data_IF_934448873194
#
_entry.id   IF_934448873194
#
_cell.length_a   1.000
_cell.length_b   1.000
_cell.length_c   1.000
_cell.angle_alpha   90.00
_cell.angle_beta   90.00
_cell.angle_gamma   90.00
#
_symmetry.space_group_name_H-M   'P 1'
#
loop_
_entity.id
_entity.type
_entity.pdbx_description
1 polymer ?
#
# COMPACT_ATOMS: atom_id res chain seq x y z
N UNK A 1 -4.83 -16.00 -2.85
CA UNK A 1 -4.51 -14.93 -3.11
C UNK A 1 -3.63 -14.58 -4.63
N UNK A 2 -4.21 -14.24 -6.05
CA UNK A 2 -4.25 -13.90 -7.07
C UNK A 2 -3.99 -12.32 -7.26
N UNK A 3 -2.13 -12.53 -8.08
CA UNK A 3 -1.54 -11.58 -8.38
C UNK A 3 -2.02 -11.04 -9.88
N UNK A 4 -2.14 -9.33 -9.74
CA UNK A 4 -2.75 -9.31 -11.37
C UNK A 4 -1.29 -7.64 -11.57
N UNK A 5 -0.89 -8.17 -12.63
CA UNK A 5 -0.31 -7.03 -12.86
C UNK A 5 -0.84 -6.10 -13.90
N UNK A 6 -1.35 -4.88 -13.30
CA UNK A 6 -2.39 -4.08 -13.88
C UNK A 6 -1.35 -3.11 -14.79
N UNK A 7 -1.74 -3.80 -16.09
CA UNK A 7 -0.86 -2.81 -17.21
C UNK A 7 0.94 -2.70 -16.79
N UNK A 8 1.68 -3.40 -15.79
CA UNK A 8 3.09 -3.64 -15.14
C UNK A 8 3.64 -3.30 -16.57
N UNK A 9 4.94 -2.14 -17.06
CA UNK A 9 5.62 -2.07 -17.64
C UNK A 9 5.46 -2.14 -19.04
N UNK A 10 4.10 -1.91 -18.99
CA UNK A 10 2.74 -1.71 -20.34
C UNK A 10 3.10 0.02 -20.71
N UNK A 11 2.06 0.60 -19.48
CA UNK A 11 1.67 1.63 -19.74
C UNK A 11 1.73 2.07 -18.05
N UNK A 12 1.90 3.51 -17.68
CA UNK A 12 1.54 4.30 -16.76
C UNK A 12 0.06 4.61 -15.96
N UNK A 13 -0.76 3.77 -15.11
CA UNK A 13 -1.77 3.61 -15.08
C UNK A 13 -2.66 5.02 -14.18
N UNK A 14 -3.12 5.55 -14.87
CA UNK A 14 -3.93 7.06 -14.56
C UNK A 14 -4.73 6.57 -12.84
N UNK A 15 -4.54 7.22 -11.81
CA UNK A 15 -4.95 6.87 -10.43
C UNK A 15 -6.23 6.69 -10.50
N UNK A 16 -6.77 7.09 -11.00
CA UNK A 16 -8.48 7.18 -11.28
C UNK A 16 -9.04 5.55 -11.42
N UNK A 17 -8.61 4.93 -12.48
CA UNK A 17 -8.50 4.05 -13.13
C UNK A 17 -8.38 2.80 -12.30
N UNK A 18 -7.09 2.86 -11.62
CA UNK A 18 -6.96 2.34 -10.62
C UNK A 18 -7.68 2.00 -9.79
N UNK A 19 -8.18 3.24 -8.97
CA UNK A 19 -8.70 3.50 -7.69
C UNK A 19 -10.35 2.73 -8.24
N UNK A 20 -10.94 3.23 -9.25
CA UNK A 20 -12.24 2.72 -9.31
C UNK A 20 -11.48 0.75 -9.49
N UNK A 21 -11.12 -0.12 -9.95
CA UNK A 21 -10.96 -1.13 -10.07
C UNK A 21 -10.50 -1.73 -8.53
N UNK A 22 -9.70 -1.12 -7.81
CA UNK A 22 -9.73 -1.52 -6.48
C UNK A 22 -11.31 -1.14 -5.55
N UNK A 23 -11.91 -0.57 -6.32
CA UNK A 23 -13.24 -0.67 -5.24
C UNK A 23 -13.97 -1.81 -5.58
N UNK A 24 -13.83 -2.33 -7.27
CA UNK A 24 -14.86 -2.87 -7.72
C UNK A 24 -14.04 -4.43 -7.08
N UNK A 25 -13.01 -4.93 -7.44
CA UNK A 25 -12.34 -5.95 -6.13
C UNK A 25 -12.56 -6.18 -4.68
N UNK A 26 -12.22 -4.89 -4.12
CA UNK A 26 -12.65 -4.76 -3.19
C UNK A 26 -13.95 -5.17 -2.45
N UNK A 27 -14.96 -4.72 -3.61
CA UNK A 27 -16.59 -5.74 -3.22
C UNK A 27 -16.52 -6.81 -2.87
N UNK A 28 -16.32 -7.20 -4.57
CA UNK A 28 -16.25 -8.71 -4.93
C UNK A 28 -15.21 -9.73 -4.14
N UNK A 29 -14.05 -9.28 -3.18
CA UNK A 29 -13.58 -10.05 -2.14
C UNK A 29 -14.34 -10.02 -1.32
N UNK A 30 -15.14 -8.88 -0.83
CA UNK A 30 -15.77 -8.26 0.55
C UNK A 30 -17.23 -9.81 0.43
N UNK A 31 -17.36 -9.54 -0.56
CA UNK A 31 -19.22 -10.58 -1.33
C UNK A 31 -18.31 -11.78 -1.44
N UNK A 32 -17.19 -12.35 -1.12
CA UNK A 32 -16.54 -13.31 -1.30
C UNK A 32 -16.86 -14.25 -2.91
N UNK A 33 -17.13 -13.23 -4.07
CA UNK A 33 -17.21 -13.75 -5.31
C UNK A 33 -16.16 -13.54 -5.89
N UNK A 34 -15.09 -13.03 -5.25
CA UNK A 34 -13.62 -13.06 -5.41
C UNK A 34 -12.57 -13.82 -5.01
N UNK A 35 -11.58 -14.21 -5.10
CA UNK A 35 -10.27 -14.52 -4.20
C UNK A 35 -9.42 -13.56 -4.20
N UNK A 36 -8.77 -13.39 -2.57
CA UNK A 36 -7.56 -12.29 -2.00
C UNK A 36 -6.89 -11.71 -3.46
N UNK A 37 -7.05 -10.66 -3.88
CA UNK A 37 -6.51 -10.24 -5.15
C UNK A 37 -5.21 -9.00 -4.31
N UNK A 38 -3.94 -8.80 -5.14
CA UNK A 38 -2.92 -8.21 -4.98
C UNK A 38 -2.97 -7.08 -6.51
N UNK A 39 -3.15 -6.08 -6.64
CA UNK A 39 -2.36 -5.16 -7.89
C UNK A 39 -1.16 -4.78 -7.79
N UNK A 40 -0.56 -4.96 -8.71
CA UNK A 40 0.91 -4.59 -8.97
C UNK A 40 0.86 -3.24 -9.86
N UNK A 41 1.37 -2.09 -9.84
CA UNK A 41 0.77 -1.47 -10.61
C UNK A 41 2.34 -0.02 -10.47
N UNK A 42 2.24 0.66 -12.09
CA UNK A 42 3.11 1.85 -11.92
C UNK A 42 1.82 3.29 -12.25
N UNK A 43 2.16 4.24 -11.29
CA UNK A 43 1.07 5.23 -11.86
C UNK A 43 1.65 6.17 -12.74
N UNK A 44 0.63 6.96 -13.68
CA UNK A 44 1.22 8.09 -13.74
C UNK A 44 1.26 9.15 -12.65
N UNK A 45 2.29 10.25 -13.08
CA UNK A 45 2.82 11.11 -12.23
C UNK A 45 0.96 11.51 -11.61
N UNK A 46 1.24 11.57 -10.15
CA UNK A 46 0.16 12.29 -9.40
C UNK A 46 0.41 12.32 -7.74
N UNK A 47 -0.22 13.50 -7.43
CA UNK A 47 -0.17 13.52 -5.90
C UNK A 47 -1.68 13.16 -5.37
N UNK A 48 -1.44 12.16 -4.25
CA UNK A 48 -2.92 11.71 -3.30
C UNK A 48 -3.05 12.19 -1.79
N UNK A 49 -4.02 12.65 -1.49
CA UNK A 49 -4.33 13.35 0.01
C UNK A 49 -5.00 12.61 1.04
N UNK A 50 -4.49 11.90 1.60
CA UNK A 50 -5.59 10.82 2.50
C UNK A 50 -5.97 11.82 3.74
N UNK A 51 -6.28 10.90 4.51
CA UNK A 51 -7.60 12.05 5.63
C UNK A 51 -6.92 12.56 6.54
N UNK A 52 -6.12 12.18 6.46
CA UNK A 52 -4.92 13.22 8.01
C UNK A 52 -4.26 14.64 6.97
N UNK A 53 -3.96 14.55 5.63
CA UNK A 53 -3.42 15.61 4.93
C UNK A 53 -3.56 17.11 5.42
N UNK A 54 -2.77 17.92 5.73
CA UNK A 54 -3.06 19.18 6.21
C UNK A 54 -2.81 20.06 4.39
N UNK A 55 -3.56 21.37 4.77
CA UNK A 55 -3.27 22.38 3.99
C UNK A 55 -1.75 22.64 3.03
N UNK A 56 -0.56 22.61 4.17
CA UNK A 56 0.45 23.03 4.13
C UNK A 56 1.05 22.00 3.91
N UNK A 57 0.56 20.44 3.75
CA UNK A 57 1.45 19.38 3.11
C UNK A 57 1.05 19.34 1.78
N UNK A 58 0.28 19.98 0.95
CA UNK A 58 0.29 19.93 -0.65
C UNK A 58 0.86 20.86 -1.27
N UNK A 59 1.45 20.52 -2.10
CA UNK A 59 2.29 21.61 -3.42
C UNK A 59 1.54 22.97 -3.19
N UNK A 60 2.52 23.83 -3.37
CA UNK A 60 1.57 25.25 -3.01
C UNK A 60 1.60 25.78 -4.98
N UNK A 61 2.24 25.40 -5.53
CA UNK A 61 2.71 25.54 -7.68
C UNK A 61 1.38 25.23 -8.18
N UNK A 62 0.36 24.76 -7.20
CA UNK A 62 -1.32 24.58 -7.86
C UNK A 62 -1.13 23.25 -8.67
N UNK A 63 -0.01 22.01 -8.30
CA UNK A 63 -0.41 20.95 -9.32
C UNK A 63 -1.37 20.03 -8.66
N UNK A 64 -2.40 19.70 -9.20
CA UNK A 64 -3.66 18.97 -8.94
C UNK A 64 -3.21 17.79 -8.35
N UNK A 65 -4.04 17.27 -7.05
CA UNK A 65 -4.25 16.19 -5.89
C UNK A 65 -5.32 15.80 -5.96
N UNK A 66 -5.51 14.40 -5.42
CA UNK A 66 -6.29 13.58 -5.90
C UNK A 66 -6.73 13.22 -4.72
N UNK A 67 -7.71 13.70 -3.44
CA UNK A 67 -8.35 13.43 -2.37
C UNK A 67 -9.00 11.85 -2.08
N UNK A 68 -8.53 11.12 -1.07
CA UNK A 68 -8.60 9.99 -1.22
C UNK A 68 -8.48 8.99 0.13
N UNK A 69 -9.30 8.14 0.11
CA UNK A 69 -10.40 7.92 1.72
C UNK A 69 -9.02 6.85 2.27
N UNK A 70 -7.96 6.62 2.44
CA UNK A 70 -6.64 5.89 2.86
C UNK A 70 -5.67 6.76 4.17
N UNK A 71 -5.75 5.60 5.09
CA UNK A 71 -4.86 6.42 6.11
C UNK A 71 -3.88 7.15 5.64
N UNK A 72 -3.74 8.14 6.29
CA UNK A 72 -2.08 9.07 6.51
C UNK A 72 -2.72 9.93 5.64
N UNK A 73 -1.38 10.95 5.13
CA UNK A 73 -1.24 12.08 4.72
C UNK A 73 -1.12 12.30 3.39
N UNK A 74 -0.56 13.56 2.59
CA UNK A 74 -0.09 13.29 1.29
C UNK A 74 1.55 12.50 1.13
N UNK A 75 0.97 12.05 -0.50
CA UNK A 75 2.42 11.30 -1.26
C UNK A 75 2.16 11.80 -2.55
N UNK A 76 3.27 10.90 -2.79
CA UNK A 76 3.22 10.87 -4.67
C UNK A 76 3.66 9.63 -5.15
N UNK A 77 2.80 9.48 -6.64
CA UNK A 77 2.75 8.16 -7.03
C UNK A 77 3.15 8.54 -8.68
N UNK A 78 4.34 7.69 -9.28
CA UNK A 78 4.70 8.27 -10.80
C UNK A 78 5.67 7.13 -11.28
N UNK A 79 6.15 7.45 -12.45
CA UNK A 79 7.12 6.58 -13.37
C UNK A 79 8.35 6.19 -12.16
N UNK A 80 8.66 5.11 -11.98
CA UNK A 80 9.63 3.99 -11.43
C UNK A 80 9.02 4.10 -10.16
N UNK A 81 8.26 3.85 -9.69
CA UNK A 81 7.70 3.55 -8.00
C UNK A 81 6.52 2.47 -8.55
N UNK A 82 7.07 1.36 -7.88
CA UNK A 82 6.19 0.18 -7.66
C UNK A 82 4.83 0.70 -6.41
N UNK A 83 3.66 0.11 -7.11
CA UNK A 83 2.68 0.63 -5.91
C UNK A 83 2.40 -1.03 -6.21
N UNK A 84 1.68 -1.94 -5.18
CA UNK A 84 0.98 -3.13 -4.61
C UNK A 84 0.06 -2.44 -3.50
N UNK A 85 -1.28 -2.68 -4.43
CA UNK A 85 -2.70 -2.75 -3.63
C UNK A 85 -3.56 -4.06 -3.08
N UNK A 86 -3.11 -4.98 -2.34
CA UNK A 86 -2.97 -6.08 -1.69
C UNK A 86 -4.58 -5.55 -1.27
N UNK A 87 -5.49 -6.52 -1.97
CA UNK A 87 -7.29 -5.99 -1.12
C UNK A 87 -7.54 -7.75 -1.39
N UNK A 88 -7.39 -7.85 0.75
CA UNK A 88 -7.40 -9.55 0.81
C UNK A 88 -8.33 -9.23 1.77
N UNK A 89 -9.12 -10.43 2.73
CA UNK A 89 -9.92 -10.42 3.45
C UNK A 89 -8.70 -11.32 5.16
N UNK A 90 -9.13 -10.25 5.71
CA UNK A 90 -7.96 -10.37 7.01
C UNK A 90 -8.85 -11.36 7.63
N UNK A 91 -7.82 -12.46 8.84
CA UNK A 91 -8.33 -13.19 9.87
C UNK A 91 -8.91 -12.35 11.18
N UNK A 92 -10.12 -12.81 11.87
CA UNK A 92 -10.87 -11.94 12.80
C UNK A 92 -9.89 -12.97 14.15
N UNK A 93 -9.36 -11.98 15.30
CA UNK A 93 -9.71 -10.48 14.98
C UNK A 93 -8.95 -9.65 14.36
N UNK A 94 -10.05 -8.61 13.70
CA UNK A 94 -8.98 -7.52 12.32
C UNK A 94 -7.57 -7.36 12.88
N UNK A 95 -6.31 -7.24 13.08
CA UNK A 95 -5.56 -6.45 13.22
C UNK A 95 -4.53 -5.58 11.98
N UNK A 96 -4.83 -4.55 12.36
CA UNK A 96 -4.59 -3.81 10.99
C UNK A 96 -2.79 -3.26 11.33
N UNK A 97 -2.36 -3.51 12.77
CA UNK A 97 -0.94 -3.26 13.24
C UNK A 97 -0.45 -4.12 12.69
N UNK A 98 -0.27 -5.94 12.73
CA UNK A 98 0.02 -6.69 11.66
C UNK A 98 -0.05 -6.77 10.30
N UNK A 99 -0.97 -6.42 9.85
CA UNK A 99 -1.10 -6.16 8.49
C UNK A 99 -0.33 -4.98 8.23
N UNK A 100 -0.24 -3.90 8.21
CA UNK A 100 1.18 -2.91 7.97
C UNK A 100 2.02 -3.58 8.30
N UNK A 101 2.48 -3.77 9.40
CA UNK A 101 3.96 -4.83 9.87
C UNK A 101 4.28 -5.85 8.49
N UNK A 102 3.37 -6.63 8.41
CA UNK A 102 3.66 -7.88 7.00
C UNK A 102 3.81 -6.62 5.99
N UNK A 103 3.38 -5.84 5.67
CA UNK A 103 3.51 -4.76 4.28
C UNK A 103 4.99 -4.36 4.73
N UNK A 104 5.31 -3.84 5.62
CA UNK A 104 6.75 -3.50 6.03
C UNK A 104 7.50 -4.70 5.97
N UNK A 105 7.52 -5.79 6.35
CA UNK A 105 8.33 -7.15 6.06
C UNK A 105 8.61 -7.40 4.67
N UNK A 106 7.58 -7.08 3.94
CA UNK A 106 7.70 -7.86 2.85
C UNK A 106 8.10 -6.44 1.62
N UNK A 107 8.41 -5.22 2.04
CA UNK A 107 9.19 -4.24 1.44
C UNK A 107 11.02 -4.34 1.93
N UNK A 108 11.30 -4.60 3.01
CA UNK A 108 12.13 -4.74 3.65
C UNK A 108 12.89 -6.16 3.27
N UNK A 109 11.90 -7.54 2.72
CA UNK A 109 12.48 -8.52 2.33
C UNK A 109 12.78 -8.42 0.85
N UNK A 110 12.12 -7.63 -0.03
CA UNK A 110 12.29 -6.98 -1.28
C UNK A 110 13.44 -6.43 -1.11
N UNK A 111 13.91 -5.54 -0.67
CA UNK A 111 14.92 -4.71 -0.82
C UNK A 111 16.00 -5.37 -0.57
N UNK A 112 15.82 -6.03 0.72
CA UNK A 112 16.80 -6.97 0.97
C UNK A 112 17.74 -7.96 -0.17
N UNK A 113 16.92 -8.56 -0.92
CA UNK A 113 17.29 -9.19 -1.80
C UNK A 113 17.76 -8.70 -2.99
N UNK A 114 17.81 -7.41 -2.93
CA UNK A 114 18.63 -6.46 -4.00
C UNK A 114 19.84 -5.89 -3.67
N UNK A 115 20.12 -6.04 -2.37
CA UNK A 115 21.47 -6.13 -1.34
C UNK A 115 21.53 -4.58 -0.89
N UNK A 116 20.39 -4.09 -0.30
CA UNK A 116 19.74 -2.75 0.60
C UNK A 116 19.26 -3.04 1.87
N UNK A 117 20.06 -3.29 2.90
CA UNK A 117 19.65 -3.13 4.22
C UNK A 117 18.21 -2.06 4.67
N UNK A 118 17.00 -2.38 4.95
CA UNK A 118 15.91 -1.45 5.76
C UNK A 118 15.81 -1.54 6.80
N UNK A 119 15.13 -0.82 7.39
CA UNK A 119 14.24 -1.16 8.58
C UNK A 119 12.98 -0.24 8.72
N UNK A 120 12.30 -0.67 9.55
CA UNK A 120 11.09 0.26 10.42
C UNK A 120 11.80 1.21 11.51
N UNK A 121 11.11 2.52 11.21
CA UNK A 121 10.97 3.54 12.16
C UNK A 121 9.93 3.42 13.53
N UNK A 122 10.22 3.32 14.26
CA UNK A 122 9.21 3.55 15.56
C UNK A 122 8.46 4.55 15.54
N UNK A 123 6.78 5.03 15.57
CA UNK A 123 5.67 5.50 15.58
C UNK A 123 5.78 6.03 13.64
N UNK A 124 6.38 5.57 12.82
CA UNK A 124 7.02 5.81 11.45
C UNK A 124 6.54 5.14 10.32
N UNK A 125 5.29 5.06 9.96
CA UNK A 125 4.56 3.72 9.15
C UNK A 125 5.97 3.91 7.74
N UNK A 126 5.44 2.84 7.09
CA UNK A 126 6.82 2.83 5.96
C UNK A 126 8.24 1.84 6.43
N UNK A 127 8.98 1.85 5.20
CA UNK A 127 10.21 1.27 4.99
C UNK A 127 11.60 2.57 4.79
N UNK A 128 12.19 1.96 5.99
CA UNK A 128 13.35 3.55 5.96
C UNK A 128 14.82 3.08 6.13
N UNK A 129 15.87 3.62 5.75
CA UNK A 129 16.81 3.43 5.56
C UNK A 129 17.51 3.51 7.47
N UNK A 130 18.37 2.67 7.35
CA UNK A 130 19.31 2.81 8.69
C UNK A 130 19.66 3.87 9.00
N UNK A 131 19.53 4.63 10.30
CA UNK A 131 19.61 5.91 10.42
C UNK A 131 21.25 6.20 10.65
N UNK A 132 21.94 6.44 10.03
CA UNK A 132 23.15 6.95 10.37
C UNK A 132 23.15 8.24 11.32
N UNK A 133 24.41 8.37 12.21
CA UNK A 133 24.38 9.06 13.26
C UNK A 133 24.58 11.20 12.17
N UNK A 134 23.92 11.63 12.75
CA UNK A 134 23.40 13.48 12.55
C UNK A 134 22.62 13.48 10.74
N UNK A 135 22.44 12.43 10.36
CA UNK A 135 21.62 12.03 8.88
C UNK A 135 20.28 12.40 9.59
N UNK A 136 19.39 13.20 8.35
CA UNK A 136 18.08 13.19 7.90
C UNK A 136 17.30 11.39 7.80
N UNK A 137 16.31 11.22 8.60
CA UNK A 137 15.99 9.94 8.33
C UNK A 137 15.51 9.86 6.84
N UNK A 138 16.00 8.85 5.87
CA UNK A 138 15.79 8.09 4.71
C UNK A 138 14.38 7.71 4.58
N UNK A 139 13.27 7.85 3.95
CA UNK A 139 12.26 6.40 3.43
C UNK A 139 11.97 5.97 2.45
N UNK A 140 12.09 4.74 2.10
CA UNK A 140 12.54 4.27 0.67
C UNK A 140 10.83 3.51 0.30
N UNK A 141 9.96 3.19 1.47
CA UNK A 141 8.80 3.12 0.79
C UNK A 141 7.56 3.66 1.63
N UNK A 142 5.89 4.55 1.43
CA UNK A 142 5.09 4.85 1.98
C UNK A 142 3.94 3.47 1.83
N UNK A 143 3.39 3.31 3.29
CA UNK A 143 2.25 2.46 3.18
C UNK A 143 0.88 3.47 4.23
N UNK A 144 0.09 3.16 3.22
CA UNK A 144 -1.22 3.69 3.89
C UNK A 144 -2.15 2.89 3.12
N UNK A 145 -3.21 2.10 4.22
CA UNK A 145 -4.24 1.55 3.98
C UNK A 145 -5.70 1.97 4.21
N UNK A 146 -6.34 0.89 3.85
CA UNK A 146 -7.80 1.44 4.81
C UNK A 146 -8.10 -0.14 5.19
N UNK A 147 -8.97 -0.66 5.87
CA UNK A 147 -9.93 -2.11 5.90
C UNK A 147 -10.96 -1.61 6.15
N UNK A 148 -11.91 -2.24 5.54
CA UNK A 148 -13.53 -1.89 5.56
C UNK A 148 -14.17 -3.13 5.39
N UNK A 149 -15.31 -3.75 5.70
CA UNK A 149 -16.02 -5.00 5.84
C UNK A 149 -14.85 -5.79 6.29
N UNK A 150 -14.10 -6.22 7.08
CA UNK A 150 -12.62 -6.90 6.66
C UNK A 150 -12.07 -7.41 6.00
N UNK A 151 -11.79 -6.32 4.64
CA UNK A 151 -11.18 -6.43 3.65
C UNK A 151 -10.04 -5.06 3.46
N UNK A 152 -8.77 -5.33 3.07
CA UNK A 152 -7.98 -4.33 2.43
C UNK A 152 -8.31 -3.71 1.45
N UNK A 153 -8.04 -2.14 1.15
CA UNK A 153 -7.68 -1.25 0.35
C UNK A 153 -6.28 -0.62 0.82
N UNK A 154 -6.35 0.07 -1.14
CA UNK A 154 -4.79 0.83 -1.12
C UNK A 154 -3.41 -0.40 -0.46
N UNK A 155 -2.51 0.12 -0.06
CA UNK A 155 -1.62 -0.77 0.02
C UNK A 155 -0.20 0.36 0.34
N UNK A 156 0.71 0.19 -0.46
CA UNK A 156 2.38 0.31 -0.63
C UNK A 156 2.99 1.03 -1.67
N UNK A 157 4.20 1.53 -1.63
CA UNK A 157 4.73 2.69 -2.98
C UNK A 157 6.26 2.53 -2.12
N UNK A 158 6.71 1.79 -3.34
CA UNK A 158 8.11 1.27 -3.28
C UNK A 158 8.78 2.16 -4.06
N UNK A 159 9.91 3.09 -3.97
CA UNK A 159 10.78 3.68 -4.45
C UNK A 159 11.54 2.90 -5.43
N UNK A 160 11.76 2.74 -6.59
CA UNK A 160 12.54 2.03 -7.64
C UNK A 160 13.56 2.77 -8.17
N UNK A 161 13.23 3.20 -9.40
CA UNK A 161 13.65 4.37 -10.40
C UNK A 161 13.43 5.82 -10.32
N UNK A 162 12.34 6.18 -9.19
CA UNK A 162 11.29 7.19 -9.36
C UNK A 162 12.24 8.45 -9.36
N UNK A 163 11.75 9.53 -9.89
CA UNK A 163 12.27 10.66 -9.77
C UNK A 163 11.48 11.40 -8.26
N UNK A 164 13.07 11.85 -7.54
CA UNK A 164 12.72 11.81 -5.92
C UNK A 164 12.29 13.21 -5.71
N UNK A 165 13.09 14.65 -6.74
CA UNK A 165 12.38 15.70 -6.70
C UNK A 165 10.82 15.85 -6.35
N UNK A 166 9.78 15.12 -6.74
CA UNK A 166 8.51 15.31 -6.70
C UNK A 166 8.05 14.81 -5.23
N UNK A 167 8.23 14.78 -4.30
CA UNK A 167 8.63 14.28 -2.95
C UNK A 167 9.04 16.24 -2.14
N UNK A 168 9.94 16.48 -2.74
CA UNK A 168 10.18 18.34 -2.24
C UNK A 168 9.10 18.68 -2.54
N UNK A 169 8.21 19.04 -3.53
CA UNK A 169 6.92 19.40 -3.98
C UNK A 169 6.28 19.77 -2.56
N UNK A 170 6.35 18.85 -1.69
CA UNK A 170 4.72 18.26 -0.73
C UNK A 170 6.09 18.20 1.00
N UNK A 171 5.22 18.31 2.23
CA UNK A 171 5.21 17.15 2.97
C UNK A 171 4.92 15.66 3.19
N UNK A 172 5.70 15.34 2.72
CA UNK A 172 5.28 13.81 2.08
C UNK A 172 5.02 13.14 3.67
N UNK A 173 4.30 12.68 3.54
CA UNK A 173 3.31 11.95 5.14
C UNK A 173 3.33 12.81 6.41
N UNK A 174 3.80 13.90 6.37
CA UNK A 174 4.12 15.19 7.51
C UNK A 174 4.61 15.29 7.93
N UNK A 175 6.11 14.64 7.40
CA UNK A 175 7.09 14.39 7.88
C UNK A 175 8.25 15.22 7.47
N UNK A 176 8.50 16.85 7.93
CA UNK A 176 8.94 17.84 7.33
C UNK A 176 10.64 17.60 7.73
N UNK A 177 10.98 16.50 8.34
CA UNK A 177 12.42 16.37 9.30
C UNK A 177 13.10 15.02 8.68
N UNK A 178 12.17 14.58 7.85
CA UNK A 178 12.70 13.16 6.56
C UNK A 178 12.55 13.46 5.25
N UNK A 179 13.35 12.76 4.33
CA UNK A 179 13.63 12.86 3.25
C UNK A 179 12.72 11.40 2.60
N UNK A 180 12.53 11.72 1.27
CA UNK A 180 12.54 10.08 0.41
C UNK A 180 13.70 9.78 -0.50
N UNK A 181 13.77 8.96 -0.56
CA UNK A 181 14.91 7.79 -1.33
C UNK A 181 14.09 6.51 -1.92
N UNK A 182 14.67 6.18 -3.19
CA UNK A 182 14.90 4.54 -3.70
C UNK A 182 15.92 4.04 -4.05
N UNK A 183 15.62 2.76 -4.35
CA UNK A 183 16.37 1.74 -4.31
C UNK A 183 17.83 1.90 -5.28
N UNK A 184 16.92 2.81 -6.23
CA UNK A 184 18.09 3.46 -7.32
C UNK A 184 19.43 4.89 -7.03
N UNK A 185 18.57 5.19 -6.09
CA UNK A 185 19.74 6.52 -5.19
C UNK A 185 21.03 5.68 -4.02
N UNK A 186 20.37 4.47 -3.60
CA UNK A 186 21.22 4.08 -2.21
C UNK A 186 21.54 3.07 -3.19
N UNK A 187 21.79 2.56 -4.17
CA UNK A 187 22.67 1.47 -4.60
C UNK A 187 23.54 1.97 -6.00
N UNK A 188 23.54 2.73 -6.25
CA UNK A 188 24.06 4.19 -7.22
C UNK A 188 23.94 2.86 -8.64
N UNK A 189 23.11 2.41 -8.63
CA UNK A 189 22.79 1.56 -10.22
C UNK A 189 20.85 1.27 -10.12
N UNK A 190 20.78 1.07 -11.19
CA UNK A 190 19.28 1.35 -12.06
C UNK A 190 18.28 0.01 -11.08
N UNK A 191 17.30 0.28 -10.61
CA UNK A 191 16.64 -1.24 -9.96
C UNK A 191 15.61 -0.59 -10.21
N UNK A 192 15.12 -1.30 -11.27
CA UNK A 192 13.62 -0.93 -11.82
C UNK A 192 12.31 -1.54 -11.10
N UNK A 193 11.15 -1.07 -11.40
CA UNK A 193 10.05 -1.96 -11.14
C UNK A 193 9.75 -3.18 -12.02
N UNK A 194 10.29 -3.47 -12.58
CA UNK A 194 10.26 -4.95 -13.38
C UNK A 194 11.01 -5.64 -12.74
N UNK A 195 12.41 -4.65 -11.94
CA UNK A 195 13.30 -6.61 -11.37
C UNK A 195 12.52 -6.27 -10.32
N UNK A 196 11.83 -5.61 -9.17
CA UNK A 196 11.47 -5.69 -8.09
C UNK A 196 9.73 -5.90 -8.12
N UNK A 197 9.10 -6.28 -8.72
CA UNK A 197 7.79 -6.64 -9.21
C UNK A 197 8.09 -8.06 -8.48
N UNK A 198 8.65 -9.17 -9.04
CA UNK A 198 8.64 -10.29 -8.62
C UNK A 198 8.90 -10.61 -7.47
N UNK A 199 10.05 -9.82 -6.89
CA UNK A 199 10.62 -9.93 -5.49
C UNK A 199 9.75 -9.20 -4.09
N UNK A 200 8.54 -8.55 -4.78
CA UNK A 200 7.85 -7.92 -4.07
C UNK A 200 6.51 -9.24 -3.59
N UNK A 201 6.15 -9.33 -4.65
CA UNK A 201 5.48 -10.49 -5.09
C UNK A 201 5.36 -11.37 -4.20
N UNK A 202 6.64 -12.22 -4.09
CA UNK A 202 6.87 -13.41 -3.41
C UNK A 202 6.96 -13.06 -1.88
N UNK A 203 7.53 -11.78 -1.41
CA UNK A 203 7.79 -11.46 -0.19
C UNK A 203 6.20 -10.69 0.66
N UNK A 204 5.04 -10.31 -0.40
CA UNK A 204 4.04 -9.91 -0.07
C UNK A 204 2.82 -11.16 0.47
N UNK A 205 3.42 -12.52 -0.46
CA UNK A 205 2.25 -13.43 -0.50
C UNK A 205 2.75 -14.66 0.57
N UNK A 206 4.48 -14.42 1.29
CA UNK A 206 4.69 -15.06 2.33
C UNK A 206 4.74 -14.01 3.83
N UNK A 207 4.56 -12.64 3.77
CA UNK A 207 4.23 -12.64 4.65
C UNK A 207 3.06 -12.04 5.37
N UNK A 208 1.58 -12.00 4.07
CA UNK A 208 0.22 -11.81 4.16
C UNK A 208 -0.42 -12.93 4.60
N UNK A 209 -0.01 -14.59 4.16
CA UNK A 209 -0.29 -15.68 4.38
C UNK A 209 -1.08 -16.11 5.55
N UNK A 210 0.01 -15.65 6.89
CA UNK A 210 -0.50 -16.02 8.18
C UNK A 210 -1.36 -14.59 8.79
N UNK A 211 -1.82 -13.67 7.84
CA UNK A 211 -3.05 -13.19 8.44
C UNK A 211 -4.05 -12.88 7.85
N UNK A 212 -4.04 -13.33 6.20
CA UNK A 212 -5.38 -13.69 5.57
C UNK A 212 -6.49 -14.83 5.91
N UNK A 213 -7.80 -14.46 5.80
CA UNK A 213 -9.12 -15.79 6.39
C UNK A 213 -8.81 -16.67 5.38
N UNK A 214 -8.83 -17.91 5.75
CA UNK A 214 -8.88 -19.46 5.29
C UNK A 214 -9.81 -18.94 3.88
N UNK A 215 -9.53 -19.60 2.86
CA UNK A 215 -10.25 -19.30 1.78
C UNK A 215 -11.70 -19.99 1.80
N UNK A 216 -12.65 -20.73 2.67
CA UNK A 216 -13.13 -21.89 2.67
C UNK A 216 -14.47 -20.76 3.00
N UNK A 217 -15.28 -20.76 1.32
CA UNK A 217 -16.09 -19.96 1.14
C UNK A 217 -16.86 -19.98 2.72
N UNK A 218 -17.23 -18.79 3.51
CA UNK A 218 -18.43 -18.77 4.01
C UNK A 218 -19.17 -18.56 3.31
N UNK A 219 -20.15 -19.06 3.22
CA UNK A 219 -21.63 -18.98 3.01
C UNK A 219 -22.31 -18.28 3.77
N UNK A 220 -23.33 -17.03 3.07
CA UNK A 220 -23.90 -15.57 2.84
C UNK A 220 -24.53 -16.32 4.36
N UNK A 221 -23.92 -15.64 5.21
CA UNK A 221 -25.57 -15.51 6.68
C UNK A 221 -26.96 -14.93 5.90
N UNK A 222 -27.69 -15.56 5.81
CA UNK A 222 -28.81 -15.55 5.27
C UNK A 222 -29.69 -14.57 6.85
N UNK A 223 -29.64 -13.23 6.52
CA UNK A 223 -30.97 -12.72 7.34
C UNK A 223 -31.97 -13.47 7.40
N UNK A 224 -31.57 -14.30 8.40
CA UNK A 224 -33.16 -15.41 8.79
C UNK A 224 -32.61 -15.45 10.01
N UNK A 225 -32.70 -14.86 11.70
CA UNK A 225 -32.64 -15.22 12.79
C UNK A 225 -33.43 -13.59 13.61
N UNK A 226 -34.45 -13.64 13.45
CA UNK A 226 -35.61 -12.67 13.39
C UNK A 226 -36.52 -12.96 13.23
N UNK A 227 -37.00 -14.24 13.65
CA UNK A 227 -38.56 -14.71 13.61
C UNK A 227 -38.97 -15.24 15.08
N UNK A 228 -39.64 -15.12 15.89
CA UNK A 228 -40.90 -15.29 16.67
C UNK A 228 -40.12 -16.10 17.71
N UNK A 229 -39.91 -16.07 18.58
CA UNK A 229 -40.96 -17.16 19.50
C UNK A 229 -41.95 -16.17 20.31
N UNK A 230 -43.16 -16.86 19.57
CA UNK A 230 -44.57 -16.65 20.90
C UNK A 230 -45.01 -17.69 22.12
N UNK A 231 -45.90 -17.06 22.56
CA UNK A 231 -46.41 -18.07 24.05
C UNK A 231 -45.68 -18.03 25.20
N UNK A 232 -46.31 -16.84 26.01
CA UNK A 232 -47.70 -16.90 26.97
C UNK A 232 -46.97 -17.93 27.98
N UNK A 233 -47.01 -17.33 29.39
CA UNK A 233 -47.62 -17.64 30.37
C UNK A 233 -48.00 -16.35 31.70
#
# INVERSE_FOLDING_TARGET
MEFVPLDLGRRHVPYQEAWDLQRTVHAEVAAGTRPDTVLLVEHASVYTAGRRTAAWDRPVDGTPVVDVDRGGRITWHGPGQLVAYPIVRLAEPVDVIAYVRALEQAVIDAAAAVGLATERAEGRSGVWLPRADGARPRKLAAIGVRVARGVTMHGLALNCTCDLQEFTRIVPCGLPDADATSLTAELGRPVTVAQLAPLLRAALAATLQPLVADGAARAPRTAADHAEHPVSA
#
